data_IF_587628596063
#
_entry.id   IF_587628596063
#
_cell.length_a   1.000
_cell.length_b   1.000
_cell.length_c   1.000
_cell.angle_alpha   90.00
_cell.angle_beta   90.00
_cell.angle_gamma   90.00
#
_symmetry.space_group_name_H-M   'P 1'
#
loop_
_entity.id
_entity.type
_entity.pdbx_description
1 polymer ?
#
# COMPACT_ATOMS: atom_id res chain seq x y z
N UNK A 1 11.37 10.49 1.85
CA UNK A 1 10.01 9.37 1.48
C UNK A 1 8.66 10.18 0.65
N UNK A 2 8.92 11.58 0.60
CA UNK A 2 8.12 12.19 -0.23
C UNK A 2 7.99 11.90 -1.87
N UNK A 3 9.22 12.42 -2.29
CA UNK A 3 8.94 12.13 -3.70
C UNK A 3 9.39 10.82 -4.08
N UNK A 4 9.77 9.92 -3.28
CA UNK A 4 10.14 8.34 -4.04
C UNK A 4 8.08 7.63 -4.17
N UNK A 5 7.69 8.13 -3.25
CA UNK A 5 6.06 7.90 -3.44
C UNK A 5 5.36 8.49 -4.62
N UNK A 6 5.53 10.13 -4.48
CA UNK A 6 5.54 10.52 -6.01
C UNK A 6 5.79 9.99 -7.30
N UNK A 7 6.82 9.51 -7.57
CA UNK A 7 8.18 9.07 -8.81
C UNK A 7 7.12 7.76 -8.74
N UNK A 8 7.22 6.93 -7.50
CA UNK A 8 6.79 5.59 -7.72
C UNK A 8 5.00 5.10 -8.53
N UNK A 9 4.00 6.40 -8.40
CA UNK A 9 2.84 6.21 -8.39
C UNK A 9 2.97 6.79 -10.06
N UNK A 10 3.88 7.88 -10.50
CA UNK A 10 3.90 8.05 -11.54
C UNK A 10 4.10 7.06 -12.56
N UNK A 11 5.33 5.91 -12.22
CA UNK A 11 5.54 5.12 -12.61
C UNK A 11 4.35 4.13 -13.10
N UNK A 12 3.65 3.80 -11.73
CA UNK A 12 2.51 3.12 -11.49
C UNK A 12 1.76 2.90 -12.34
N UNK A 13 1.58 4.42 -12.92
CA UNK A 13 0.05 4.80 -14.02
C UNK A 13 0.42 4.22 -15.68
N UNK A 14 1.43 4.12 -15.93
CA UNK A 14 2.19 3.73 -17.27
C UNK A 14 1.92 2.09 -17.18
N UNK A 15 1.54 1.47 -16.36
CA UNK A 15 0.76 0.21 -16.69
C UNK A 15 2.60 -0.31 -16.56
N UNK A 16 2.32 -1.30 -15.64
CA UNK A 16 3.53 -2.26 -15.03
C UNK A 16 3.27 -3.67 -15.70
N UNK A 17 3.47 -3.50 -17.16
CA UNK A 17 3.52 -4.64 -18.15
C UNK A 17 5.16 -5.12 -17.61
N UNK A 18 5.87 -4.85 -17.15
CA UNK A 18 7.47 -5.55 -17.08
C UNK A 18 7.82 -5.14 -15.84
N UNK A 19 8.96 -5.93 -15.13
CA UNK A 19 9.82 -5.49 -13.83
C UNK A 19 10.07 -4.14 -14.03
N UNK A 20 10.49 -3.44 -13.16
CA UNK A 20 10.99 -1.89 -12.95
C UNK A 20 12.46 -1.95 -13.61
N UNK A 21 12.83 -3.31 -12.94
CA UNK A 21 14.48 -3.50 -13.32
C UNK A 21 14.53 -4.17 -14.19
N UNK A 22 14.03 -4.40 -15.16
CA UNK A 22 14.17 -5.16 -16.71
C UNK A 22 13.22 -4.09 -17.07
N UNK A 23 12.95 -2.99 -17.29
CA UNK A 23 11.95 -1.69 -17.96
C UNK A 23 13.28 -0.80 -17.81
N UNK A 24 13.55 -0.60 -19.30
CA UNK A 24 14.62 0.28 -20.03
C UNK A 24 14.28 1.72 -19.32
N UNK A 25 13.14 2.12 -20.00
CA UNK A 25 12.26 3.16 -19.94
C UNK A 25 12.20 3.87 -18.24
N UNK A 26 12.28 2.94 -17.05
CA UNK A 26 12.14 3.14 -15.98
C UNK A 26 13.78 3.43 -15.36
N UNK A 27 14.71 2.52 -15.78
CA UNK A 27 16.22 2.86 -15.54
C UNK A 27 16.54 4.01 -16.33
N UNK A 28 16.06 4.37 -17.32
CA UNK A 28 16.23 5.86 -18.14
C UNK A 28 16.20 6.86 -17.10
N UNK A 29 14.95 7.01 -16.80
CA UNK A 29 14.00 8.05 -16.29
C UNK A 29 14.37 8.23 -14.39
N UNK A 30 15.02 6.88 -13.37
CA UNK A 30 14.42 6.61 -12.59
C UNK A 30 15.92 6.70 -11.85
N UNK A 31 16.76 5.99 -12.64
CA UNK A 31 17.85 5.49 -12.19
C UNK A 31 17.71 3.84 -12.05
N UNK A 32 18.85 2.83 -12.19
CA UNK A 32 18.71 2.09 -11.63
C UNK A 32 18.31 1.39 -10.37
N UNK A 33 18.97 2.29 -9.25
CA UNK A 33 18.50 2.10 -7.70
C UNK A 33 16.86 2.55 -7.65
N UNK A 34 16.63 2.90 -8.12
CA UNK A 34 15.07 3.63 -7.82
C UNK A 34 14.08 2.72 -8.38
N UNK A 35 14.97 1.96 -9.65
CA UNK A 35 13.91 0.59 -10.02
C UNK A 35 13.94 -0.37 -9.29
N UNK A 36 15.33 -0.74 -8.47
CA UNK A 36 15.27 -1.82 -7.97
C UNK A 36 14.41 -1.52 -6.69
N UNK A 37 13.77 -0.06 -5.87
CA UNK A 37 13.27 0.19 -5.05
C UNK A 37 11.36 -0.59 -5.36
N UNK A 38 11.32 0.23 -6.90
CA UNK A 38 10.25 0.24 -7.35
C UNK A 38 9.33 -1.22 -7.04
N UNK A 39 10.68 -2.39 -7.68
CA UNK A 39 10.47 -3.86 -7.33
C UNK A 39 9.98 -4.20 -6.55
N UNK A 40 10.79 -3.37 -4.93
CA UNK A 40 10.57 -4.05 -4.12
C UNK A 40 9.25 -3.57 -3.30
N UNK A 41 8.55 -2.76 -4.10
CA UNK A 41 7.66 -1.92 -3.34
C UNK A 41 6.24 -2.59 -4.43
N UNK A 42 6.74 -2.94 -5.44
CA UNK A 42 5.47 -4.12 -6.21
C UNK A 42 5.45 -5.53 -5.86
N UNK A 43 6.36 -5.87 -5.66
CA UNK A 43 6.17 -7.21 -4.58
C UNK A 43 4.96 -6.88 -3.42
N UNK A 44 5.73 -6.08 -2.72
CA UNK A 44 4.78 -5.49 -1.38
C UNK A 44 3.57 -5.61 -1.85
N UNK A 45 3.03 -4.40 -2.63
CA UNK A 45 1.26 -4.54 -3.18
C UNK A 45 0.81 -5.78 -3.41
N UNK A 46 1.50 -6.51 -4.16
CA UNK A 46 1.33 -7.77 -4.91
C UNK A 46 0.80 -9.26 -3.84
N UNK A 47 2.32 -8.80 -2.70
CA UNK A 47 1.95 -9.40 -1.48
C UNK A 47 0.73 -9.09 -0.39
N UNK A 48 1.13 -7.77 -0.22
CA UNK A 48 -0.78 -7.42 0.58
C UNK A 48 -1.61 -7.35 -0.34
N UNK A 49 -2.41 -8.67 -0.09
CA UNK A 49 -3.53 -8.71 -0.13
C UNK A 49 -4.90 -7.09 -0.28
N UNK A 50 -5.17 -6.54 -1.75
CA UNK A 50 -6.00 -5.59 -1.45
C UNK A 50 -6.99 -6.08 -0.21
N UNK A 51 -7.06 -5.18 0.69
CA UNK A 51 -7.72 -4.96 1.77
C UNK A 51 -8.93 -4.54 1.07
N UNK A 52 -9.79 -5.57 0.73
CA UNK A 52 -11.10 -5.24 -0.22
C UNK A 52 -11.77 -4.69 1.10
N UNK A 53 -13.02 -4.30 0.60
CA UNK A 53 -13.76 -3.40 1.82
C UNK A 53 -14.37 -4.42 2.57
N UNK A 54 -14.84 -5.72 1.55
CA UNK A 54 -15.29 -7.22 2.87
C UNK A 54 -14.06 -7.73 4.00
N UNK A 55 -12.92 -7.61 3.56
CA UNK A 55 -11.77 -7.98 4.09
C UNK A 55 -11.73 -7.03 5.36
N UNK A 56 -11.66 -5.90 5.08
CA UNK A 56 -11.75 -4.66 6.05
C UNK A 56 -13.14 -5.17 6.94
N UNK A 57 -14.04 -5.35 6.69
CA UNK A 57 -15.28 -5.35 7.13
C UNK A 57 -15.20 -6.73 8.35
N UNK A 58 -14.98 -7.26 7.69
CA UNK A 58 -14.31 -8.63 8.41
C UNK A 58 -13.41 -8.71 9.46
N UNK A 59 -12.82 -7.58 9.59
CA UNK A 59 -11.69 -7.60 10.51
C UNK A 59 -12.10 -6.53 11.61
N UNK A 60 -12.89 -6.11 10.82
CA UNK A 60 -14.17 -5.09 11.99
C UNK A 60 -15.18 -5.39 12.95
N UNK A 61 -16.05 -6.77 12.13
CA UNK A 61 -16.88 -7.62 12.81
C UNK A 61 -15.82 -8.41 13.97
N UNK A 62 -14.14 -8.61 13.40
CA UNK A 62 -13.74 -9.85 14.50
C UNK A 62 -12.99 -8.93 15.53
N UNK A 63 -12.69 -8.12 15.29
CA UNK A 63 -12.10 -6.21 16.28
C UNK A 63 -13.44 -5.90 17.17
N UNK A 64 -14.44 -6.04 16.94
CA UNK A 64 -15.68 -5.96 17.30
C UNK A 64 -16.09 -6.80 18.37
N UNK A 65 -16.65 -7.86 18.24
CA UNK A 65 -16.62 -9.44 19.11
C UNK A 65 -15.37 -9.44 20.01
N UNK A 66 -14.06 -9.18 20.20
CA UNK A 66 -13.44 -9.13 21.09
C UNK A 66 -13.85 -7.98 22.45
N UNK A 67 -13.67 -8.42 23.41
CA UNK A 67 -14.10 -7.41 24.92
C UNK A 67 -12.82 -6.60 25.07
N UNK A 68 -13.12 -5.72 24.03
CA UNK A 68 -11.52 -4.99 24.28
C UNK A 68 -12.37 -3.80 25.28
N UNK A 69 -11.19 -3.39 26.02
CA UNK A 69 -10.91 -2.43 26.97
C UNK A 69 -11.55 -1.22 26.07
N UNK A 70 -12.40 -0.09 26.33
CA UNK A 70 -13.03 1.16 26.27
C UNK A 70 -11.90 2.24 25.59
N UNK A 71 -10.64 2.08 25.67
CA UNK A 71 -9.03 3.07 25.12
C UNK A 71 -9.25 2.26 23.79
N UNK A 72 -9.29 0.93 23.94
CA UNK A 72 -8.63 -0.03 22.54
C UNK A 72 -9.93 0.43 21.27
N UNK A 73 -11.37 0.30 21.98
CA UNK A 73 -12.30 0.62 21.00
C UNK A 73 -12.00 2.22 20.56
N UNK A 74 -11.80 3.11 20.90
CA UNK A 74 -11.78 4.58 21.01
C UNK A 74 -11.08 5.14 20.20
N UNK A 75 -9.41 4.34 20.30
CA UNK A 75 -8.26 4.01 19.22
C UNK A 75 -8.75 3.57 18.29
N UNK A 76 -9.24 2.25 17.78
CA UNK A 76 -9.81 1.57 16.71
C UNK A 76 -10.45 2.96 16.06
N UNK A 77 -11.59 2.85 16.51
CA UNK A 77 -12.45 3.80 15.70
C UNK A 77 -11.98 5.35 15.32
N UNK A 78 -10.81 6.03 16.21
CA UNK A 78 -9.93 6.76 15.54
C UNK A 78 -9.34 6.60 14.17
N UNK A 79 -8.51 5.85 14.39
CA UNK A 79 -7.91 5.06 13.20
C UNK A 79 -8.76 4.91 11.69
N UNK A 80 -10.33 4.29 12.25
CA UNK A 80 -11.06 4.05 11.19
C UNK A 80 -11.23 5.52 10.58
N UNK A 81 -12.22 6.72 11.14
CA UNK A 81 -12.40 7.74 11.00
C UNK A 81 -10.86 8.26 9.98
N UNK A 82 -9.95 8.07 10.04
CA UNK A 82 -8.55 8.58 8.93
C UNK A 82 -8.54 7.76 8.11
N UNK A 83 -9.19 6.58 7.95
CA UNK A 83 -8.93 5.88 6.40
C UNK A 83 -9.92 5.76 6.08
N UNK A 84 -11.22 7.13 5.79
CA UNK A 84 -12.03 7.18 4.87
C UNK A 84 -11.77 8.48 3.78
N UNK A 85 -11.05 8.93 4.11
CA UNK A 85 -10.78 10.69 3.95
C UNK A 85 -9.15 9.68 2.77
#
# INVERSE_FOLDING_TARGET
MKNFMKNYRAYSRLGRRIRPTLDEHCIRQYGAKQAFYFEKMAVLENTLTSFNVHKRMALRVNANAQSLSRQNQLRLEKMWRYWSI
#
